data_IF_307627025696
#
_entry.id   IF_307627025696
#
_cell.length_a   1.000
_cell.length_b   1.000
_cell.length_c   1.000
_cell.angle_alpha   90.00
_cell.angle_beta   90.00
_cell.angle_gamma   90.00
#
_symmetry.space_group_name_H-M   'P 1'
#
loop_
_entity.id
_entity.type
_entity.pdbx_description
1 polymer ?
2 non-polymer ?
3 non-polymer ?
4 water ?
#
# COMPACT_ATOMS: atom_id res chain seq x y z
N UNK A 31 -41.87 -1.72 15.47
CA UNK A 31 -42.22 -0.07 15.03
C UNK A 31 -40.70 0.48 15.27
N UNK A 32 -40.10 0.28 16.49
CA UNK A 32 -38.83 0.93 16.97
C UNK A 32 -37.88 -0.06 17.68
N UNK A 33 -38.23 -1.37 17.78
CA UNK A 33 -37.32 -2.53 18.05
C UNK A 33 -36.51 -2.85 16.78
N UNK A 34 -36.96 -2.25 15.68
CA UNK A 34 -36.36 -2.25 14.31
C UNK A 34 -35.12 -1.34 14.31
N UNK A 35 -35.27 -0.04 14.60
CA UNK A 35 -34.17 0.95 14.65
C UNK A 35 -33.04 0.42 15.57
N UNK A 36 -33.36 -0.57 16.43
CA UNK A 36 -32.45 -1.29 17.35
C UNK A 36 -31.70 -2.43 16.66
N UNK A 37 -32.38 -3.40 16.01
CA UNK A 37 -31.80 -4.57 15.27
C UNK A 37 -30.79 -4.11 14.20
N UNK A 38 -30.99 -2.90 13.69
CA UNK A 38 -30.19 -2.22 12.61
C UNK A 38 -28.89 -1.64 13.19
N UNK A 39 -28.92 -0.96 14.35
CA UNK A 39 -27.69 -0.48 15.06
C UNK A 39 -26.94 -1.69 15.64
N UNK A 40 -27.69 -2.59 16.30
CA UNK A 40 -27.23 -3.86 16.95
C UNK A 40 -26.50 -4.80 16.00
N UNK A 41 -26.48 -4.58 14.68
CA UNK A 41 -25.88 -5.50 13.67
C UNK A 41 -25.03 -4.75 12.61
N UNK A 42 -24.72 -3.46 12.82
CA UNK A 42 -23.82 -2.66 11.94
C UNK A 42 -24.40 -2.52 10.53
N UNK A 43 -25.74 -2.42 10.47
CA UNK A 43 -26.53 -2.31 9.22
C UNK A 43 -26.98 -0.85 9.07
N UNK A 44 -26.62 -0.03 10.04
CA UNK A 44 -26.96 1.42 10.01
C UNK A 44 -26.32 2.02 8.74
N UNK A 45 -25.15 1.54 8.33
CA UNK A 45 -24.42 2.12 7.17
C UNK A 45 -25.21 1.85 5.89
N UNK A 46 -25.60 0.59 5.69
CA UNK A 46 -26.44 0.16 4.53
C UNK A 46 -27.73 1.00 4.49
N UNK A 47 -28.48 1.05 5.61
CA UNK A 47 -29.79 1.76 5.70
C UNK A 47 -29.60 3.23 5.34
N UNK A 48 -28.47 3.76 5.83
CA UNK A 48 -28.10 5.16 5.59
C UNK A 48 -27.75 5.36 4.11
N UNK A 49 -27.03 4.45 3.45
CA UNK A 49 -26.66 4.67 2.03
C UNK A 49 -27.97 4.60 1.21
N UNK A 50 -28.93 3.81 1.68
CA UNK A 50 -30.25 3.72 0.97
C UNK A 50 -30.96 5.08 1.10
N UNK A 51 -31.17 5.55 2.32
CA UNK A 51 -31.83 6.86 2.51
C UNK A 51 -31.07 7.88 1.64
N UNK A 52 -29.73 7.83 1.66
CA UNK A 52 -28.85 8.81 0.96
C UNK A 52 -29.24 8.77 -0.52
N UNK A 53 -29.36 7.56 -1.08
CA UNK A 53 -29.63 7.31 -2.53
C UNK A 53 -31.00 7.91 -2.92
N UNK A 54 -31.94 7.96 -1.96
CA UNK A 54 -33.29 8.52 -2.23
C UNK A 54 -33.24 10.08 -2.23
N UNK A 55 -32.38 10.71 -1.42
CA UNK A 55 -32.16 12.19 -1.44
C UNK A 55 -31.60 12.66 -2.77
N UNK A 56 -30.69 11.89 -3.37
CA UNK A 56 -29.99 12.30 -4.61
C UNK A 56 -30.92 12.24 -5.81
N UNK A 57 -31.92 11.36 -5.80
CA UNK A 57 -32.78 11.09 -6.98
C UNK A 57 -34.17 11.73 -6.81
N UNK A 58 -34.60 11.90 -5.54
CA UNK A 58 -35.82 12.59 -5.03
C UNK A 58 -37.10 12.09 -5.73
N UNK A 59 -37.55 10.87 -5.37
CA UNK A 59 -38.69 10.25 -6.03
C UNK A 59 -40.03 10.90 -5.63
N UNK A 60 -40.98 10.92 -6.56
CA UNK A 60 -42.30 11.58 -6.42
C UNK A 60 -43.28 10.72 -5.60
N UNK A 61 -43.10 9.38 -5.54
CA UNK A 61 -44.01 8.40 -4.86
C UNK A 61 -43.26 7.33 -4.06
N UNK A 62 -43.96 6.55 -3.20
CA UNK A 62 -43.30 5.39 -2.52
C UNK A 62 -42.93 4.35 -3.58
N UNK A 63 -43.75 4.15 -4.63
CA UNK A 63 -43.37 3.12 -5.66
C UNK A 63 -42.05 3.52 -6.34
N UNK A 64 -41.88 4.79 -6.72
CA UNK A 64 -40.62 5.32 -7.33
C UNK A 64 -39.42 5.07 -6.37
N UNK A 65 -39.51 5.46 -5.10
CA UNK A 65 -38.47 5.17 -4.08
C UNK A 65 -38.09 3.69 -4.08
N UNK A 66 -39.05 2.77 -4.02
CA UNK A 66 -38.74 1.33 -3.84
C UNK A 66 -38.03 0.81 -5.10
N UNK A 67 -38.46 1.25 -6.26
CA UNK A 67 -37.79 0.96 -7.55
C UNK A 67 -36.32 1.39 -7.41
N UNK A 68 -36.07 2.62 -6.96
CA UNK A 68 -34.69 3.15 -6.81
C UNK A 68 -33.88 2.25 -5.88
N UNK A 69 -34.46 1.76 -4.78
CA UNK A 69 -33.72 0.88 -3.84
C UNK A 69 -33.43 -0.48 -4.51
N UNK A 70 -34.38 -1.01 -5.29
CA UNK A 70 -34.18 -2.24 -6.09
C UNK A 70 -33.08 -2.01 -7.16
N UNK A 71 -32.96 -0.84 -7.81
CA UNK A 71 -31.90 -0.55 -8.84
C UNK A 71 -30.52 -0.41 -8.14
N UNK A 72 -30.47 0.30 -7.02
CA UNK A 72 -29.27 0.52 -6.16
C UNK A 72 -28.61 -0.82 -5.82
N UNK A 73 -29.38 -1.71 -5.24
CA UNK A 73 -28.91 -3.04 -4.79
C UNK A 73 -28.46 -3.88 -5.99
N UNK A 74 -29.11 -3.71 -7.14
CA UNK A 74 -28.91 -4.53 -8.35
C UNK A 74 -27.55 -4.11 -8.94
N UNK A 75 -27.30 -2.80 -9.01
CA UNK A 75 -26.07 -2.17 -9.57
C UNK A 75 -24.88 -2.60 -8.68
N UNK A 76 -25.01 -2.57 -7.35
CA UNK A 76 -24.01 -3.07 -6.38
C UNK A 76 -23.76 -4.58 -6.51
N UNK A 77 -24.79 -5.35 -6.87
CA UNK A 77 -24.61 -6.81 -7.07
C UNK A 77 -23.76 -6.98 -8.32
N UNK A 78 -23.94 -6.09 -9.30
CA UNK A 78 -23.22 -6.11 -10.58
C UNK A 78 -21.75 -5.77 -10.29
N UNK A 79 -21.50 -4.69 -9.53
CA UNK A 79 -20.14 -4.23 -9.16
C UNK A 79 -19.46 -5.37 -8.43
N UNK A 80 -20.19 -6.10 -7.61
CA UNK A 80 -19.64 -7.14 -6.73
C UNK A 80 -19.32 -8.38 -7.58
N UNK A 81 -20.17 -8.63 -8.59
CA UNK A 81 -20.06 -9.76 -9.56
C UNK A 81 -18.77 -9.54 -10.38
N UNK A 82 -18.49 -8.29 -10.74
CA UNK A 82 -17.26 -7.92 -11.47
C UNK A 82 -16.01 -8.00 -10.54
N UNK A 83 -16.05 -7.41 -9.33
CA UNK A 83 -14.97 -7.59 -8.33
C UNK A 83 -14.63 -9.08 -8.16
N UNK A 84 -15.62 -9.99 -8.07
CA UNK A 84 -15.39 -11.45 -7.94
C UNK A 84 -14.65 -12.03 -9.17
N UNK A 85 -14.99 -11.56 -10.36
CA UNK A 85 -14.32 -12.03 -11.60
C UNK A 85 -12.84 -11.58 -11.58
N UNK A 86 -12.58 -10.36 -11.14
CA UNK A 86 -11.24 -9.73 -11.21
C UNK A 86 -10.39 -10.25 -10.05
N UNK A 87 -10.95 -10.52 -8.87
CA UNK A 87 -10.22 -10.88 -7.63
C UNK A 87 -10.33 -12.36 -7.31
N UNK A 88 -10.76 -13.18 -8.25
CA UNK A 88 -10.74 -14.67 -8.21
C UNK A 88 -9.37 -15.12 -7.69
N UNK A 89 -9.31 -15.92 -6.63
CA UNK A 89 -8.04 -16.44 -6.04
C UNK A 89 -8.07 -17.96 -5.79
N UNK A 90 -6.94 -18.64 -6.05
CA UNK A 90 -6.73 -20.12 -5.96
C UNK A 90 -5.95 -20.51 -4.70
N UNK A 91 -5.23 -19.59 -4.05
CA UNK A 91 -4.26 -19.90 -2.95
C UNK A 91 -4.41 -18.93 -1.77
N UNK A 92 -4.43 -17.62 -2.00
CA UNK A 92 -4.05 -16.65 -0.95
C UNK A 92 -4.60 -15.28 -1.31
N UNK A 93 -4.87 -14.44 -0.33
CA UNK A 93 -5.10 -13.00 -0.59
C UNK A 93 -4.48 -12.23 0.56
N UNK A 94 -4.15 -10.98 0.32
CA UNK A 94 -3.83 -10.03 1.41
C UNK A 94 -4.67 -8.78 1.18
N UNK A 95 -5.23 -8.27 2.25
CA UNK A 95 -5.84 -6.92 2.29
C UNK A 95 -4.97 -6.07 3.19
N UNK A 96 -4.51 -4.92 2.75
CA UNK A 96 -3.72 -3.96 3.55
C UNK A 96 -4.38 -2.57 3.44
N UNK A 97 -4.93 -1.99 4.53
CA UNK A 97 -5.69 -0.70 4.51
C UNK A 97 -5.05 0.41 5.36
N UNK A 98 -5.64 1.63 5.32
CA UNK A 98 -5.36 2.88 6.08
C UNK A 98 -3.90 3.01 5.82
N UNK A 99 -3.58 2.56 4.62
CA UNK A 99 -2.25 2.03 4.15
C UNK A 99 -1.31 1.66 5.36
N UNK A 100 -1.17 0.37 5.70
CA UNK A 100 -0.21 -0.15 6.70
C UNK A 100 -0.84 -0.65 8.01
N UNK A 101 -1.86 0.06 8.51
CA UNK A 101 -2.36 0.00 9.90
C UNK A 101 -3.61 -0.89 10.01
N UNK A 102 -3.89 -1.75 9.03
CA UNK A 102 -4.82 -2.91 9.11
C UNK A 102 -4.46 -3.90 8.01
N UNK A 103 -4.19 -5.15 8.36
CA UNK A 103 -3.71 -6.17 7.40
C UNK A 103 -4.40 -7.48 7.73
N UNK A 104 -4.87 -8.18 6.70
CA UNK A 104 -5.41 -9.57 6.75
C UNK A 104 -4.78 -10.38 5.61
N UNK A 105 -4.30 -11.57 5.89
CA UNK A 105 -3.80 -12.54 4.92
C UNK A 105 -4.57 -13.82 5.14
N UNK A 106 -4.97 -14.48 4.06
CA UNK A 106 -5.72 -15.77 4.05
C UNK A 106 -4.99 -16.73 3.10
N UNK A 107 -4.71 -17.95 3.56
CA UNK A 107 -4.27 -19.06 2.70
C UNK A 107 -5.36 -20.14 2.74
N UNK A 108 -5.73 -20.66 1.58
CA UNK A 108 -6.64 -21.83 1.42
C UNK A 108 -5.88 -23.10 1.74
N UNK A 109 -6.59 -24.07 2.34
CA UNK A 109 -6.26 -25.52 2.34
C UNK A 109 -7.48 -26.41 2.05
N UNK A 110 -7.26 -27.73 1.86
CA UNK A 110 -8.32 -28.73 1.53
C UNK A 110 -9.49 -28.61 2.54
N UNK A 111 -9.21 -28.72 3.84
CA UNK A 111 -10.28 -28.88 4.88
C UNK A 111 -10.53 -27.57 5.66
N UNK A 112 -9.55 -26.65 5.77
CA UNK A 112 -9.67 -25.34 6.45
C UNK A 112 -8.86 -24.28 5.70
N UNK A 113 -9.15 -23.00 5.92
CA UNK A 113 -8.28 -21.84 5.57
C UNK A 113 -7.47 -21.36 6.78
N UNK A 114 -6.24 -20.89 6.62
CA UNK A 114 -5.50 -20.22 7.74
C UNK A 114 -5.59 -18.71 7.52
N UNK A 115 -5.52 -17.92 8.58
CA UNK A 115 -5.91 -16.48 8.62
C UNK A 115 -4.99 -15.73 9.59
N UNK A 116 -4.31 -14.66 9.17
CA UNK A 116 -3.41 -13.83 10.03
C UNK A 116 -3.95 -12.40 10.01
N UNK A 117 -4.24 -11.76 11.14
CA UNK A 117 -4.62 -10.33 11.12
C UNK A 117 -3.63 -9.50 11.93
N UNK A 118 -3.49 -8.24 11.54
CA UNK A 118 -2.77 -7.17 12.27
C UNK A 118 -3.57 -5.87 12.19
N UNK A 119 -3.52 -5.11 13.25
CA UNK A 119 -4.18 -3.78 13.35
C UNK A 119 -3.28 -2.94 14.25
N UNK A 120 -2.97 -1.72 13.85
CA UNK A 120 -2.20 -0.78 14.68
C UNK A 120 -2.87 0.58 14.50
N UNK A 121 -4.06 0.77 15.03
CA UNK A 121 -4.75 2.07 15.05
C UNK A 121 -4.56 2.74 16.38
N UNK A 122 -5.16 3.91 16.61
CA UNK A 122 -4.97 4.65 17.87
C UNK A 122 -5.84 3.93 18.90
N UNK A 123 -6.96 3.35 18.45
CA UNK A 123 -8.07 2.86 19.32
C UNK A 123 -7.85 1.36 19.66
N UNK A 124 -7.17 0.59 18.79
CA UNK A 124 -6.97 -0.86 18.95
C UNK A 124 -5.67 -1.28 18.30
N UNK A 125 -4.79 -1.95 19.05
CA UNK A 125 -3.58 -2.63 18.52
C UNK A 125 -3.82 -4.14 18.64
N UNK A 126 -3.66 -4.96 17.60
CA UNK A 126 -3.85 -6.43 17.76
C UNK A 126 -3.19 -7.26 16.64
N UNK A 127 -2.91 -8.53 16.97
CA UNK A 127 -2.48 -9.60 16.06
C UNK A 127 -3.34 -10.82 16.28
N UNK A 128 -3.64 -11.57 15.25
CA UNK A 128 -4.34 -12.84 15.47
C UNK A 128 -3.86 -13.78 14.39
N UNK A 129 -3.78 -15.05 14.72
CA UNK A 129 -3.46 -16.13 13.76
C UNK A 129 -4.29 -17.35 14.16
N UNK A 130 -5.00 -18.00 13.23
CA UNK A 130 -5.96 -19.10 13.53
C UNK A 130 -6.54 -19.63 12.24
N UNK A 131 -7.33 -20.70 12.33
CA UNK A 131 -7.88 -21.46 11.18
C UNK A 131 -9.40 -21.23 11.13
N UNK A 132 -10.02 -21.25 9.96
CA UNK A 132 -11.50 -21.15 9.84
C UNK A 132 -12.04 -22.26 8.92
N UNK A 133 -13.32 -22.57 9.06
CA UNK A 133 -13.99 -23.67 8.32
C UNK A 133 -14.16 -23.23 6.87
N UNK A 134 -14.53 -24.17 6.00
CA UNK A 134 -14.87 -23.89 4.57
C UNK A 134 -16.13 -23.02 4.51
N UNK A 135 -17.07 -23.20 5.43
CA UNK A 135 -18.27 -22.33 5.45
C UNK A 135 -17.78 -20.92 5.84
N UNK A 136 -16.92 -20.81 6.86
CA UNK A 136 -16.42 -19.48 7.31
C UNK A 136 -15.67 -18.77 6.16
N UNK A 137 -14.87 -19.50 5.38
CA UNK A 137 -14.09 -18.96 4.24
C UNK A 137 -15.02 -18.32 3.20
N UNK A 138 -16.10 -19.04 2.89
CA UNK A 138 -17.17 -18.59 1.97
C UNK A 138 -17.76 -17.27 2.50
N UNK A 139 -18.15 -17.22 3.77
CA UNK A 139 -18.75 -15.97 4.34
C UNK A 139 -17.71 -14.84 4.19
N UNK A 140 -16.44 -15.08 4.56
CA UNK A 140 -15.37 -14.04 4.51
C UNK A 140 -15.16 -13.62 3.05
N UNK A 141 -15.14 -14.59 2.14
CA UNK A 141 -14.86 -14.30 0.71
C UNK A 141 -15.89 -13.31 0.21
N UNK A 142 -17.14 -13.36 0.66
CA UNK A 142 -18.17 -12.43 0.12
C UNK A 142 -17.90 -11.00 0.63
N UNK A 143 -17.37 -10.87 1.85
CA UNK A 143 -17.12 -9.54 2.47
C UNK A 143 -15.92 -8.92 1.76
N UNK A 144 -14.97 -9.78 1.36
CA UNK A 144 -13.77 -9.46 0.53
C UNK A 144 -14.19 -8.92 -0.87
N UNK A 145 -15.05 -9.64 -1.62
CA UNK A 145 -15.52 -9.16 -2.94
C UNK A 145 -16.21 -7.81 -2.78
N UNK A 146 -16.96 -7.64 -1.73
CA UNK A 146 -17.58 -6.33 -1.40
C UNK A 146 -16.53 -5.23 -1.27
N UNK A 147 -15.43 -5.46 -0.55
CA UNK A 147 -14.23 -4.55 -0.54
C UNK A 147 -13.73 -4.46 -1.97
N UNK A 148 -13.74 -5.53 -2.74
CA UNK A 148 -13.24 -5.47 -4.12
C UNK A 148 -13.92 -4.43 -5.02
N UNK A 149 -15.14 -3.98 -4.68
CA UNK A 149 -15.90 -2.99 -5.48
C UNK A 149 -15.16 -1.67 -5.47
N UNK A 150 -14.21 -1.45 -4.55
CA UNK A 150 -13.47 -0.16 -4.38
C UNK A 150 -12.12 -0.18 -5.08
N UNK A 151 -11.82 -1.22 -5.82
CA UNK A 151 -10.60 -1.28 -6.64
C UNK A 151 -10.66 -0.15 -7.66
N UNK A 152 -9.57 0.59 -7.84
CA UNK A 152 -9.38 1.62 -8.92
C UNK A 152 -8.41 1.12 -10.01
N UNK A 153 -8.57 1.64 -11.23
CA UNK A 153 -7.64 1.42 -12.37
C UNK A 153 -6.60 2.54 -12.39
N UNK A 154 -6.99 3.77 -12.03
CA UNK A 154 -6.06 4.91 -11.84
C UNK A 154 -4.84 4.66 -10.92
N UNK A 155 -3.84 5.56 -10.95
CA UNK A 155 -3.01 5.96 -9.78
C UNK A 155 -3.22 7.45 -9.49
N UNK A 156 -4.00 8.14 -10.32
CA UNK A 156 -4.47 9.54 -10.13
C UNK A 156 -5.75 9.39 -9.32
N UNK A 157 -5.76 9.85 -8.07
CA UNK A 157 -6.80 9.40 -7.12
C UNK A 157 -6.20 9.10 -5.76
N UNK A 158 -6.89 9.51 -4.69
CA UNK A 158 -6.51 9.18 -3.28
C UNK A 158 -6.78 7.68 -3.15
N UNK A 159 -5.90 6.94 -2.45
CA UNK A 159 -5.87 5.47 -2.28
C UNK A 159 -5.93 5.09 -0.81
N UNK A 160 -6.62 3.98 -0.47
CA UNK A 160 -6.84 3.53 0.92
C UNK A 160 -6.08 2.25 1.21
N UNK A 161 -5.26 1.79 0.26
CA UNK A 161 -4.56 0.50 0.40
C UNK A 161 -4.61 -0.36 -0.86
N UNK A 162 -4.37 -1.65 -0.66
CA UNK A 162 -4.30 -2.60 -1.79
C UNK A 162 -4.76 -3.98 -1.42
N UNK A 163 -4.93 -4.79 -2.45
CA UNK A 163 -5.24 -6.24 -2.34
C UNK A 163 -4.24 -7.03 -3.19
N UNK A 164 -3.61 -8.03 -2.63
CA UNK A 164 -2.79 -8.97 -3.42
C UNK A 164 -3.59 -10.27 -3.58
N UNK A 165 -3.54 -10.88 -4.77
CA UNK A 165 -4.06 -12.23 -5.10
C UNK A 165 -2.91 -13.17 -5.44
N UNK A 166 -2.84 -14.31 -4.77
CA UNK A 166 -1.98 -15.47 -5.12
C UNK A 166 -0.51 -15.00 -5.22
N UNK A 167 -0.12 -14.01 -4.44
CA UNK A 167 1.27 -13.46 -4.38
C UNK A 167 1.73 -12.99 -5.76
N UNK A 168 0.83 -12.74 -6.73
CA UNK A 168 1.19 -12.31 -8.12
C UNK A 168 0.63 -10.90 -8.35
N UNK A 169 -0.68 -10.74 -8.32
CA UNK A 169 -1.33 -9.49 -8.76
C UNK A 169 -1.63 -8.65 -7.53
N UNK A 170 -1.55 -7.34 -7.72
CA UNK A 170 -1.81 -6.32 -6.68
C UNK A 170 -2.73 -5.20 -7.21
N UNK A 171 -3.82 -4.92 -6.52
CA UNK A 171 -4.77 -3.89 -6.97
C UNK A 171 -4.83 -2.87 -5.89
N UNK A 172 -4.90 -1.61 -6.24
CA UNK A 172 -5.03 -0.49 -5.27
C UNK A 172 -6.53 -0.24 -4.95
N UNK A 173 -6.83 0.11 -3.71
CA UNK A 173 -8.19 0.49 -3.23
C UNK A 173 -8.30 2.01 -3.16
N UNK A 174 -9.52 2.52 -3.44
CA UNK A 174 -9.88 3.97 -3.33
C UNK A 174 -9.93 4.33 -1.85
N UNK A 175 -9.82 5.62 -1.50
CA UNK A 175 -9.96 6.17 -0.12
C UNK A 175 -11.43 6.47 0.16
N UNK A 176 -11.82 6.98 1.33
CA UNK A 176 -13.18 7.50 1.58
C UNK A 176 -14.02 6.57 2.45
N UNK A 177 -15.15 7.06 2.96
CA UNK A 177 -15.88 6.40 4.07
C UNK A 177 -16.49 5.05 3.64
N UNK A 178 -16.99 4.93 2.43
CA UNK A 178 -17.63 3.65 2.02
C UNK A 178 -16.56 2.57 1.92
N UNK A 179 -15.38 2.86 1.32
CA UNK A 179 -14.26 1.89 1.32
C UNK A 179 -13.88 1.52 2.74
N UNK A 180 -13.70 2.49 3.64
CA UNK A 180 -13.39 2.19 5.07
C UNK A 180 -14.45 1.33 5.74
N UNK A 181 -15.74 1.59 5.50
CA UNK A 181 -16.83 0.80 6.11
C UNK A 181 -16.67 -0.65 5.65
N UNK A 182 -16.44 -0.89 4.38
CA UNK A 182 -16.32 -2.26 3.83
C UNK A 182 -15.16 -3.00 4.50
N UNK A 183 -14.02 -2.32 4.64
CA UNK A 183 -12.88 -2.86 5.42
C UNK A 183 -13.25 -3.18 6.87
N UNK A 184 -13.89 -2.24 7.56
CA UNK A 184 -14.35 -2.46 8.95
C UNK A 184 -15.16 -3.76 8.97
N UNK A 185 -16.09 -3.95 8.05
CA UNK A 185 -17.05 -5.10 8.15
C UNK A 185 -16.25 -6.39 7.92
N UNK A 186 -15.24 -6.33 7.04
CA UNK A 186 -14.43 -7.49 6.70
C UNK A 186 -13.57 -7.86 7.90
N UNK A 187 -12.91 -6.92 8.57
CA UNK A 187 -12.06 -7.31 9.73
C UNK A 187 -12.94 -7.82 10.87
N UNK A 188 -14.02 -7.10 11.13
CA UNK A 188 -14.95 -7.43 12.24
C UNK A 188 -15.43 -8.89 12.05
N UNK A 189 -15.69 -9.35 10.84
CA UNK A 189 -16.19 -10.74 10.72
C UNK A 189 -15.09 -11.73 11.06
N UNK A 190 -13.88 -11.51 10.54
CA UNK A 190 -12.73 -12.39 10.84
C UNK A 190 -12.54 -12.43 12.36
N UNK A 191 -12.58 -11.26 13.02
CA UNK A 191 -12.40 -11.26 14.50
C UNK A 191 -13.46 -12.16 15.16
N UNK A 192 -14.73 -12.04 14.77
CA UNK A 192 -15.85 -12.87 15.29
C UNK A 192 -15.51 -14.34 15.16
N UNK A 193 -14.97 -14.76 14.01
CA UNK A 193 -14.56 -16.17 13.76
C UNK A 193 -13.42 -16.62 14.67
N UNK A 194 -12.60 -15.67 15.13
CA UNK A 194 -11.49 -15.93 16.10
C UNK A 194 -12.04 -16.44 17.45
N UNK A 195 -13.24 -16.00 17.85
CA UNK A 195 -13.93 -16.44 19.07
C UNK A 195 -14.70 -17.77 18.87
N UNK A 196 -14.08 -18.82 18.29
CA UNK A 196 -14.74 -20.06 17.77
C UNK A 196 -15.89 -19.66 16.83
N UNK B 31 41.43 16.47 8.30
CA UNK B 31 41.06 15.09 8.67
C UNK B 31 39.84 15.06 9.63
N UNK B 32 39.26 16.22 10.01
CA UNK B 32 38.03 16.34 10.86
C UNK B 32 36.95 17.29 10.24
N UNK B 33 37.27 17.99 9.14
CA UNK B 33 36.35 18.71 8.19
C UNK B 33 35.59 17.68 7.34
N UNK B 34 36.09 16.44 7.39
CA UNK B 34 35.55 15.21 6.77
C UNK B 34 34.31 14.74 7.53
N UNK B 35 34.44 14.44 8.83
CA UNK B 35 33.33 13.96 9.70
C UNK B 35 32.14 14.95 9.58
N UNK B 36 32.43 16.18 9.12
CA UNK B 36 31.46 17.28 8.87
C UNK B 36 30.77 17.15 7.51
N UNK B 37 31.51 17.07 6.37
CA UNK B 37 30.99 16.97 4.96
C UNK B 37 30.05 15.77 4.80
N UNK B 38 30.23 14.74 5.64
CA UNK B 38 29.51 13.44 5.68
C UNK B 38 28.15 13.61 6.38
N UNK B 39 28.08 14.31 7.53
CA UNK B 39 26.79 14.65 8.22
C UNK B 39 26.05 15.70 7.38
N UNK B 40 26.77 16.75 6.95
CA UNK B 40 26.32 17.91 6.13
C UNK B 40 25.67 17.50 4.80
N UNK B 41 25.76 16.22 4.36
CA UNK B 41 25.27 15.76 3.03
C UNK B 41 24.49 14.44 3.13
N UNK B 42 24.09 13.99 4.33
CA UNK B 42 23.21 12.79 4.55
C UNK B 42 23.89 11.52 4.04
N UNK B 43 25.22 11.47 4.19
CA UNK B 43 26.07 10.33 3.76
C UNK B 43 26.46 9.52 5.00
N UNK B 44 26.00 9.99 6.16
CA UNK B 44 26.28 9.33 7.46
C UNK B 44 25.69 7.91 7.38
N UNK B 45 24.58 7.72 6.68
CA UNK B 45 23.86 6.41 6.65
C UNK B 45 24.73 5.40 5.88
N UNK B 46 25.19 5.81 4.69
CA UNK B 46 26.10 5.01 3.83
C UNK B 46 27.35 4.62 4.63
N UNK B 47 28.02 5.62 5.23
CA UNK B 47 29.29 5.39 5.96
C UNK B 47 29.05 4.40 7.10
N UNK B 48 27.88 4.54 7.72
CA UNK B 48 27.48 3.67 8.85
C UNK B 48 27.21 2.25 8.32
N UNK B 49 26.57 2.08 7.15
CA UNK B 49 26.30 0.70 6.65
C UNK B 49 27.65 0.06 6.30
N UNK B 50 28.61 0.88 5.88
CA UNK B 50 29.97 0.35 5.56
C UNK B 50 30.65 -0.13 6.85
N UNK B 51 30.77 0.73 7.84
CA UNK B 51 31.34 0.31 9.14
C UNK B 51 30.60 -0.97 9.59
N UNK B 52 29.27 -0.97 9.48
CA UNK B 52 28.40 -2.09 9.97
C UNK B 52 28.87 -3.37 9.27
N UNK B 53 29.07 -3.29 7.95
CA UNK B 53 29.45 -4.46 7.10
C UNK B 53 30.82 -5.02 7.53
N UNK B 54 31.68 -4.17 8.07
CA UNK B 54 33.02 -4.60 8.54
C UNK B 54 32.91 -5.34 9.90
N UNK B 55 31.97 -4.95 10.77
CA UNK B 55 31.70 -5.66 12.05
C UNK B 55 31.21 -7.09 11.82
N UNK B 56 30.40 -7.30 10.81
CA UNK B 56 29.72 -8.61 10.57
C UNK B 56 30.74 -9.62 10.04
N UNK B 57 31.77 -9.16 9.32
CA UNK B 57 32.70 -10.04 8.57
C UNK B 57 34.07 -10.12 9.27
N UNK B 58 34.43 -9.09 10.07
CA UNK B 58 35.62 -8.97 10.96
C UNK B 58 36.95 -9.34 10.26
N UNK B 59 37.45 -8.44 9.39
CA UNK B 59 38.65 -8.71 8.60
C UNK B 59 39.92 -8.63 9.45
N UNK B 60 40.93 -9.43 9.07
CA UNK B 60 42.24 -9.59 9.78
C UNK B 60 43.17 -8.38 9.54
N UNK B 61 43.03 -7.67 8.41
CA UNK B 61 43.92 -6.57 7.88
C UNK B 61 43.11 -5.41 7.28
N UNK B 62 43.74 -4.24 7.07
CA UNK B 62 43.09 -3.14 6.33
C UNK B 62 42.85 -3.56 4.87
N UNK B 63 43.73 -4.35 4.25
CA UNK B 63 43.46 -4.77 2.83
C UNK B 63 42.20 -5.64 2.75
N UNK B 64 41.99 -6.57 3.70
CA UNK B 64 40.77 -7.42 3.76
C UNK B 64 39.52 -6.52 3.94
N UNK B 65 39.51 -5.58 4.88
CA UNK B 65 38.45 -4.57 5.05
C UNK B 65 38.13 -3.90 3.72
N UNK B 66 39.12 -3.41 2.99
CA UNK B 66 38.87 -2.58 1.78
C UNK B 66 38.21 -3.46 0.72
N UNK B 67 38.70 -4.69 0.57
CA UNK B 67 38.10 -5.73 -0.30
C UNK B 67 36.59 -5.81 0.05
N UNK B 68 36.29 -6.00 1.33
CA UNK B 68 34.89 -6.18 1.81
C UNK B 68 34.06 -4.95 1.39
N UNK B 69 34.57 -3.74 1.50
CA UNK B 69 33.79 -2.54 1.10
C UNK B 69 33.61 -2.51 -0.42
N UNK B 70 34.64 -2.89 -1.19
CA UNK B 70 34.54 -3.02 -2.68
C UNK B 70 33.49 -4.10 -3.06
N UNK B 71 33.38 -5.23 -2.33
CA UNK B 71 32.39 -6.31 -2.60
C UNK B 71 30.95 -5.81 -2.25
N UNK B 72 30.79 -5.16 -1.10
CA UNK B 72 29.54 -4.58 -0.59
C UNK B 72 28.89 -3.67 -1.65
N UNK B 73 29.65 -2.71 -2.13
CA UNK B 73 29.17 -1.71 -3.12
C UNK B 73 28.86 -2.37 -4.46
N UNK B 74 29.59 -3.43 -4.82
CA UNK B 74 29.50 -4.13 -6.12
C UNK B 74 28.17 -4.89 -6.11
N UNK B 75 27.89 -5.58 -4.99
CA UNK B 75 26.68 -6.40 -4.78
C UNK B 75 25.45 -5.47 -4.82
N UNK B 76 25.49 -4.30 -4.16
CA UNK B 76 24.46 -3.24 -4.23
C UNK B 76 24.25 -2.66 -5.63
N UNK B 77 25.30 -2.59 -6.43
CA UNK B 77 25.18 -2.10 -7.82
C UNK B 77 24.39 -3.17 -8.58
N UNK B 78 24.61 -4.43 -8.23
CA UNK B 78 23.98 -5.59 -8.89
C UNK B 78 22.47 -5.57 -8.53
N UNK B 79 22.13 -5.46 -7.24
CA UNK B 79 20.75 -5.39 -6.73
C UNK B 79 20.04 -4.23 -7.45
N UNK B 80 20.74 -3.13 -7.65
CA UNK B 80 20.15 -1.86 -8.16
C UNK B 80 19.94 -2.01 -9.67
N UNK B 81 20.86 -2.75 -10.32
CA UNK B 81 20.84 -3.05 -11.79
C UNK B 81 19.60 -3.92 -12.10
N UNK B 82 19.31 -4.85 -11.19
CA UNK B 82 18.14 -5.74 -11.22
C UNK B 82 16.86 -4.93 -10.93
N UNK B 83 16.81 -4.13 -9.87
CA UNK B 83 15.68 -3.22 -9.59
C UNK B 83 15.36 -2.35 -10.84
N UNK B 84 16.36 -1.82 -11.54
CA UNK B 84 16.17 -1.01 -12.78
C UNK B 84 15.51 -1.84 -13.89
N UNK B 85 15.87 -3.11 -14.02
CA UNK B 85 15.26 -3.96 -15.05
C UNK B 85 13.79 -4.18 -14.67
N UNK B 86 13.54 -4.44 -13.39
CA UNK B 86 12.20 -4.79 -12.90
C UNK B 86 11.29 -3.57 -13.03
N UNK B 87 11.77 -2.38 -12.66
CA UNK B 87 10.95 -1.15 -12.48
C UNK B 87 11.10 -0.16 -13.64
N UNK B 88 11.62 -0.62 -14.78
CA UNK B 88 11.69 0.14 -16.04
C UNK B 88 10.31 0.75 -16.35
N UNK B 89 10.22 2.07 -16.51
CA UNK B 89 8.97 2.82 -16.79
C UNK B 89 9.10 3.77 -18.00
N UNK B 90 8.05 3.82 -18.83
CA UNK B 90 7.89 4.62 -20.07
C UNK B 90 7.05 5.90 -19.86
N UNK B 91 6.24 6.00 -18.79
CA UNK B 91 5.22 7.06 -18.61
C UNK B 91 5.25 7.59 -17.18
N UNK B 92 5.16 6.75 -16.16
CA UNK B 92 4.71 7.22 -14.82
C UNK B 92 5.22 6.30 -13.73
N UNK B 93 5.42 6.80 -12.52
CA UNK B 93 5.59 5.90 -11.34
C UNK B 93 4.86 6.53 -10.18
N UNK B 94 4.46 5.72 -9.23
CA UNK B 94 4.04 6.19 -7.91
C UNK B 94 4.81 5.42 -6.87
N UNK B 95 5.30 6.12 -5.88
CA UNK B 95 5.85 5.54 -4.63
C UNK B 95 4.92 5.92 -3.51
N UNK B 96 4.44 4.96 -2.74
CA UNK B 96 3.57 5.18 -1.56
C UNK B 96 4.19 4.45 -0.34
N UNK B 97 4.65 5.15 0.71
CA UNK B 97 5.38 4.55 1.88
C UNK B 97 4.64 4.72 3.22
N UNK B 98 5.20 4.13 4.29
CA UNK B 98 4.82 4.19 5.73
C UNK B 98 3.38 3.80 5.64
N UNK B 99 3.14 2.96 4.64
CA UNK B 99 1.88 2.79 3.86
C UNK B 99 0.87 3.98 4.08
N UNK B 100 0.74 4.90 3.12
CA UNK B 100 -0.26 6.00 3.13
C UNK B 100 0.33 7.40 3.32
N UNK B 101 1.29 7.53 4.24
CA UNK B 101 1.73 8.80 4.88
C UNK B 101 2.98 9.38 4.19
N UNK B 102 3.35 8.93 2.99
CA UNK B 102 4.33 9.57 2.05
C UNK B 102 4.11 9.07 0.62
N UNK B 103 3.83 9.96 -0.31
CA UNK B 103 3.46 9.58 -1.69
C UNK B 103 4.18 10.52 -2.66
N UNK B 104 4.75 9.96 -3.73
CA UNK B 104 5.36 10.70 -4.88
C UNK B 104 4.82 10.09 -6.17
N UNK B 105 4.38 10.94 -7.10
CA UNK B 105 3.98 10.55 -8.45
C UNK B 105 4.86 11.31 -9.42
N UNK B 106 5.34 10.66 -10.46
CA UNK B 106 6.13 11.27 -11.58
C UNK B 106 5.51 10.88 -12.91
N UNK B 107 5.25 11.84 -13.79
CA UNK B 107 4.90 11.61 -15.20
C UNK B 107 6.00 12.22 -16.06
N UNK B 108 6.49 11.44 -17.02
CA UNK B 108 7.49 11.86 -18.02
C UNK B 108 6.82 12.74 -19.06
N UNK B 109 7.57 13.73 -19.55
CA UNK B 109 7.29 14.46 -20.80
C UNK B 109 8.51 14.63 -21.70
N UNK B 110 8.27 15.28 -22.84
CA UNK B 110 9.30 15.57 -23.89
C UNK B 110 10.45 16.35 -23.25
N UNK B 111 10.14 17.54 -22.70
CA UNK B 111 11.15 18.54 -22.26
C UNK B 111 11.30 18.54 -20.73
N UNK B 112 10.25 18.17 -19.98
CA UNK B 112 10.22 18.16 -18.50
C UNK B 112 9.46 16.92 -18.01
N UNK B 113 9.67 16.52 -16.76
CA UNK B 113 8.77 15.63 -15.99
C UNK B 113 7.86 16.45 -15.06
N UNK B 114 6.63 16.03 -14.80
CA UNK B 114 5.82 16.64 -13.72
C UNK B 114 5.88 15.72 -12.52
N UNK B 115 5.73 16.28 -11.32
CA UNK B 115 6.01 15.63 -10.02
C UNK B 115 5.01 16.13 -8.97
N UNK B 116 4.31 15.24 -8.28
CA UNK B 116 3.34 15.58 -7.19
C UNK B 116 3.82 14.87 -5.91
N UNK B 117 4.04 15.54 -4.80
CA UNK B 117 4.33 14.83 -3.54
C UNK B 117 3.26 15.12 -2.52
N UNK B 118 3.07 14.18 -1.60
CA UNK B 118 2.27 14.32 -0.34
C UNK B 118 3.01 13.64 0.81
N UNK B 119 2.90 14.22 1.98
CA UNK B 119 3.45 13.68 3.25
C UNK B 119 2.43 14.05 4.32
N UNK B 120 2.11 13.13 5.21
CA UNK B 120 1.23 13.38 6.37
C UNK B 120 1.84 12.62 7.52
N UNK B 121 2.99 13.03 8.02
CA UNK B 121 3.61 12.47 9.23
C UNK B 121 3.24 13.29 10.45
N UNK B 122 3.72 12.92 11.63
CA UNK B 122 3.42 13.71 12.85
C UNK B 122 4.32 14.94 12.78
N UNK B 123 5.48 14.83 12.11
CA UNK B 123 6.58 15.84 12.16
C UNK B 123 6.45 16.86 10.99
N UNK B 124 5.79 16.50 9.87
CA UNK B 124 5.65 17.34 8.64
C UNK B 124 4.42 16.96 7.86
N UNK B 125 3.53 17.91 7.56
CA UNK B 125 2.37 17.70 6.63
C UNK B 125 2.66 18.55 5.38
N UNK B 126 2.67 17.98 4.18
CA UNK B 126 2.90 18.81 2.96
C UNK B 126 2.37 18.18 1.68
N UNK B 127 2.08 19.01 0.69
CA UNK B 127 1.82 18.66 -0.72
C UNK B 127 2.68 19.54 -1.59
N UNK B 128 3.09 19.03 -2.72
CA UNK B 128 3.77 19.89 -3.69
C UNK B 128 3.41 19.36 -5.05
N UNK B 129 3.37 20.23 -6.02
CA UNK B 129 3.26 19.87 -7.43
C UNK B 129 4.10 20.87 -8.24
N UNK B 130 4.89 20.41 -9.22
CA UNK B 130 5.87 21.24 -9.97
C UNK B 130 6.54 20.38 -11.04
N UNK B 131 7.36 21.00 -11.88
CA UNK B 131 8.02 20.38 -13.04
C UNK B 131 9.54 20.28 -12.76
N UNK B 132 10.24 19.30 -13.30
CA UNK B 132 11.71 19.17 -13.16
C UNK B 132 12.36 18.93 -14.54
N UNK B 133 13.66 19.22 -14.63
CA UNK B 133 14.42 19.11 -15.90
C UNK B 133 14.65 17.64 -16.20
N UNK B 134 15.09 17.36 -17.43
CA UNK B 134 15.54 16.01 -17.87
C UNK B 134 16.73 15.55 -17.05
N UNK B 135 17.64 16.44 -16.69
CA UNK B 135 18.80 16.08 -15.83
C UNK B 135 18.23 15.72 -14.44
N UNK B 136 17.30 16.52 -13.91
CA UNK B 136 16.72 16.27 -12.57
C UNK B 136 16.02 14.90 -12.56
N UNK B 137 15.30 14.55 -13.62
CA UNK B 137 14.57 13.27 -13.75
C UNK B 137 15.53 12.07 -13.63
N UNK B 138 16.65 12.18 -14.34
CA UNK B 138 17.76 11.20 -14.31
C UNK B 138 18.24 11.04 -12.87
N UNK B 139 18.54 12.14 -12.18
CA UNK B 139 19.03 12.08 -10.77
C UNK B 139 17.97 11.35 -9.93
N UNK B 140 16.70 11.75 -10.04
CA UNK B 140 15.59 11.17 -9.23
C UNK B 140 15.44 9.69 -9.58
N UNK B 141 15.54 9.35 -10.88
CA UNK B 141 15.33 7.97 -11.34
C UNK B 141 16.32 7.06 -10.63
N UNK B 142 17.55 7.49 -10.38
CA UNK B 142 18.57 6.59 -9.77
C UNK B 142 18.23 6.37 -8.30
N UNK B 143 17.62 7.37 -7.63
CA UNK B 143 17.28 7.31 -6.19
C UNK B 143 16.10 6.36 -6.05
N UNK B 144 15.23 6.36 -7.05
CA UNK B 144 14.06 5.46 -7.20
C UNK B 144 14.53 3.98 -7.38
N UNK B 145 15.42 3.70 -8.33
CA UNK B 145 15.99 2.33 -8.49
C UNK B 145 16.61 1.86 -7.19
N UNK B 146 17.30 2.75 -6.49
CA UNK B 146 17.86 2.43 -5.14
C UNK B 146 16.74 1.99 -4.18
N UNK B 147 15.63 2.72 -4.11
CA UNK B 147 14.39 2.26 -3.38
C UNK B 147 13.99 0.90 -3.97
N UNK B 148 14.07 0.73 -5.28
CA UNK B 148 13.67 -0.53 -5.94
C UNK B 148 14.34 -1.79 -5.38
N UNK B 149 15.51 -1.67 -4.74
CA UNK B 149 16.28 -2.82 -4.22
C UNK B 149 15.51 -3.47 -3.09
N UNK B 150 14.54 -2.78 -2.50
CA UNK B 150 13.72 -3.28 -1.35
C UNK B 150 12.40 -3.92 -1.77
N UNK B 151 12.15 -4.04 -3.06
CA UNK B 151 10.98 -4.78 -3.57
C UNK B 151 11.06 -6.23 -3.08
N UNK B 152 9.95 -6.77 -2.53
CA UNK B 152 9.80 -8.22 -2.14
C UNK B 152 8.87 -8.98 -3.10
N UNK B 153 9.09 -10.29 -3.24
CA UNK B 153 8.25 -11.20 -4.09
C UNK B 153 7.17 -11.83 -3.22
N UNK B 154 7.48 -12.17 -1.95
CA UNK B 154 6.45 -12.62 -0.98
C UNK B 154 5.29 -11.63 -0.74
N UNK B 155 4.26 -12.10 -0.04
CA UNK B 155 3.34 -11.29 0.80
C UNK B 155 3.46 -11.73 2.27
N UNK B 156 4.24 -12.77 2.56
CA UNK B 156 4.63 -13.13 3.95
C UNK B 156 5.92 -12.37 4.16
N UNK B 157 5.94 -11.47 5.13
CA UNK B 157 6.89 -10.36 5.23
C UNK B 157 6.16 -9.09 5.64
N UNK B 158 6.70 -8.33 6.62
CA UNK B 158 6.26 -6.94 6.92
C UNK B 158 6.61 -6.10 5.69
N UNK B 159 5.70 -5.18 5.30
CA UNK B 159 5.72 -4.34 4.09
C UNK B 159 5.71 -2.86 4.46
N UNK B 160 6.40 -2.02 3.68
CA UNK B 160 6.58 -0.58 3.96
C UNK B 160 5.84 0.26 2.93
N UNK B 161 5.10 -0.38 2.03
CA UNK B 161 4.51 0.34 0.90
C UNK B 161 4.71 -0.37 -0.42
N UNK B 162 4.50 0.40 -1.48
CA UNK B 162 4.47 -0.18 -2.84
C UNK B 162 4.91 0.84 -3.86
N UNK B 163 5.15 0.33 -5.06
CA UNK B 163 5.53 1.15 -6.23
C UNK B 163 4.66 0.74 -7.40
N UNK B 164 4.05 1.69 -8.11
CA UNK B 164 3.28 1.38 -9.35
C UNK B 164 4.13 1.90 -10.51
N UNK B 165 4.17 1.14 -11.62
CA UNK B 165 4.80 1.53 -12.91
C UNK B 165 3.73 1.63 -14.00
N UNK B 166 3.68 2.76 -14.69
CA UNK B 166 2.89 2.97 -15.93
C UNK B 166 1.41 2.60 -15.68
N UNK B 167 0.92 2.85 -14.48
CA UNK B 167 -0.48 2.57 -14.07
C UNK B 167 -0.88 1.10 -14.30
N UNK B 168 0.07 0.18 -14.43
CA UNK B 168 -0.20 -1.24 -14.77
C UNK B 168 0.26 -2.14 -13.63
N UNK B 169 1.55 -2.19 -13.36
CA UNK B 169 2.11 -3.13 -12.36
C UNK B 169 2.30 -2.40 -11.05
N UNK B 170 2.16 -3.16 -9.97
CA UNK B 170 2.39 -2.71 -8.59
C UNK B 170 3.29 -3.69 -7.83
N UNK B 171 4.34 -3.20 -7.17
CA UNK B 171 5.30 -4.07 -6.45
C UNK B 171 5.28 -3.62 -5.03
N UNK B 172 5.39 -4.54 -4.08
CA UNK B 172 5.36 -4.20 -2.63
C UNK B 172 6.80 -3.99 -2.11
N UNK B 173 7.03 -3.04 -1.21
CA UNK B 173 8.33 -2.76 -0.55
C UNK B 173 8.39 -3.42 0.83
N UNK B 174 9.58 -3.88 1.24
CA UNK B 174 9.90 -4.42 2.58
C UNK B 174 9.81 -3.30 3.61
N UNK B 175 9.60 -3.62 4.89
CA UNK B 175 9.65 -2.65 6.03
C UNK B 175 11.10 -2.57 6.52
N UNK B 176 11.43 -1.79 7.54
CA UNK B 176 12.78 -1.81 8.11
C UNK B 176 13.54 -0.54 7.76
N UNK B 177 14.61 -0.25 8.51
CA UNK B 177 15.21 1.10 8.50
C UNK B 177 15.93 1.40 7.19
N UNK B 178 16.53 0.41 6.55
CA UNK B 178 17.24 0.67 5.28
C UNK B 178 16.23 1.10 4.21
N UNK B 179 15.11 0.39 4.09
CA UNK B 179 14.03 0.80 3.16
C UNK B 179 13.56 2.22 3.48
N UNK B 180 13.28 2.55 4.76
CA UNK B 180 12.89 3.92 5.19
C UNK B 180 13.94 4.96 4.80
N UNK B 181 15.23 4.66 5.01
CA UNK B 181 16.32 5.61 4.68
C UNK B 181 16.27 5.89 3.18
N UNK B 182 16.16 4.87 2.35
CA UNK B 182 16.12 5.05 0.87
C UNK B 182 14.94 5.94 0.46
N UNK B 183 13.76 5.70 1.05
CA UNK B 183 12.61 6.60 0.82
C UNK B 183 12.88 8.03 1.27
N UNK B 184 13.40 8.20 2.48
CA UNK B 184 13.80 9.56 2.95
C UNK B 184 14.66 10.20 1.87
N UNK B 185 15.66 9.51 1.31
CA UNK B 185 16.67 10.17 0.42
C UNK B 185 15.93 10.57 -0.87
N UNK B 186 14.98 9.73 -1.30
CA UNK B 186 14.25 9.98 -2.55
C UNK B 186 13.34 11.18 -2.36
N UNK B 187 12.61 11.31 -1.26
CA UNK B 187 11.70 12.47 -1.09
C UNK B 187 12.53 13.74 -0.92
N UNK B 188 13.56 13.68 -0.11
CA UNK B 188 14.43 14.85 0.20
C UNK B 188 14.94 15.41 -1.15
N UNK B 189 15.30 14.59 -2.11
CA UNK B 189 15.88 15.15 -3.35
C UNK B 189 14.78 15.88 -4.14
N UNK B 190 13.60 15.29 -4.23
CA UNK B 190 12.48 15.91 -4.96
C UNK B 190 12.16 17.24 -4.28
N UNK B 191 12.12 17.25 -2.96
CA UNK B 191 11.83 18.56 -2.25
C UNK B 191 12.88 19.61 -2.66
N UNK B 192 14.16 19.23 -2.67
CA UNK B 192 15.27 20.16 -3.02
C UNK B 192 15.03 20.69 -4.42
N UNK B 193 14.58 19.87 -5.36
CA UNK B 193 14.27 20.30 -6.75
C UNK B 193 13.09 21.29 -6.78
N UNK B 194 12.18 21.21 -5.80
CA UNK B 194 11.03 22.15 -5.65
C UNK B 194 11.53 23.60 -5.42
N UNK B 195 12.69 23.76 -4.77
CA UNK B 195 13.33 25.07 -4.53
C UNK B 195 14.16 25.57 -5.74
N UNK B 196 13.66 25.49 -6.99
CA UNK B 196 14.49 25.59 -8.24
C UNK B 196 15.68 24.63 -8.15
X LIG C 1 -1.41 -12.77 -1.47
X LIG D 1 -21.13 -13.28 -5.53
X LIG D 1 -19.96 -13.62 -6.25
X LIG D 1 -21.26 -11.78 -5.30
X LIG D 1 -20.41 -11.11 -6.24
X LIG D 1 -22.69 -11.25 -5.39
X LIG D 1 -23.02 -10.31 -4.37
X LIG E 1 1.95 4.94 -11.90
X LIG F 1 22.64 1.50 -10.06
X LIG F 1 24.03 1.70 -9.71
X LIG F 1 22.36 1.15 -11.52
X LIG F 1 21.08 0.52 -11.60
X LIG F 1 22.38 2.31 -12.49
X LIG F 1 21.22 2.30 -13.34
#
# INVERSE_FOLDING_TARGET
GPGSMEMSRSSDTFSASRNRVRADEINDEEDHADAAYVEKHNLQCLFSEMAEQLSEKDPKTEQEAERILLEFLTHRKAERDRAALRLQFSHSFEVNLDNGRKIMRLQLGQETSTLQLEQKGRVLKMDEAFSISLEQTEELTEMFYELGRFVVDGTKGEQGGFISIDERDVYLLAAGRECAEAGDELFNLAMLFSMDRGKKSEQTSGEA
GPGSMEMSRSSDTFSASRNRVRADEINDEEDHADAAYVEKHNLQCLFSEMAEQLSEKDPKTEQEAERILLEFLTHRKAERDRAALRLQFSHSFEVNLDNGRKIMRLQLGQETSTLQLEQKGRVLKMDEAFSISLEQTEELTEMFYELGRFVVDGTKGEQGGFISIDERDVYLLAAGRECAEAGDELFNLAMLFSMDRGKKSEQTSGEA
K K
GOL C1 O1 C2 O2 C3 O3
K K
GOL C1 O1 C2 O2 C3 O3
#
